data_IF_523820303475
#
_entry.id   IF_523820303475
#
_cell.length_a   1.000
_cell.length_b   1.000
_cell.length_c   1.000
_cell.angle_alpha   90.00
_cell.angle_beta   90.00
_cell.angle_gamma   90.00
#
_symmetry.space_group_name_H-M   'P 1'
#
loop_
_entity.id
_entity.type
_entity.pdbx_description
1 polymer ?
#
# COMPACT_ATOMS: atom_id res chain seq x y z
N UNK A 1 20.47 -11.99 4.88
CA UNK A 1 21.64 -11.76 4.27
C UNK A 1 21.18 -11.10 2.98
N UNK A 2 22.00 -10.69 1.91
CA UNK A 2 21.63 -10.13 0.43
C UNK A 2 20.97 -11.54 -0.11
N UNK A 3 20.45 -11.56 -1.35
CA UNK A 3 19.73 -11.91 -2.33
C UNK A 3 19.01 -13.60 -1.46
N UNK A 4 18.44 -13.49 -0.31
CA UNK A 4 17.87 -14.49 0.16
C UNK A 4 16.26 -14.78 0.23
N UNK A 5 15.77 -15.97 0.04
CA UNK A 5 14.60 -16.32 -0.37
C UNK A 5 14.04 -16.11 1.87
N UNK A 6 13.01 -15.27 1.86
CA UNK A 6 12.42 -15.27 3.66
C UNK A 6 11.21 -16.11 2.77
N UNK A 7 10.58 -16.72 4.14
CA UNK A 7 9.03 -17.03 4.44
C UNK A 7 8.55 -15.84 4.98
N UNK A 8 7.50 -15.37 4.28
CA UNK A 8 6.17 -14.48 5.39
C UNK A 8 6.34 -14.59 6.47
N UNK A 9 7.21 -13.97 7.41
CA UNK A 9 6.75 -14.08 8.86
C UNK A 9 6.83 -13.40 9.35
N UNK A 10 6.25 -12.92 10.44
CA UNK A 10 6.58 -11.26 11.25
C UNK A 10 8.05 -11.14 12.09
N UNK A 11 8.92 -12.18 12.52
CA UNK A 11 9.64 -12.45 12.90
C UNK A 11 11.56 -12.18 11.68
N UNK A 12 11.10 -12.15 10.75
CA UNK A 12 12.18 -12.05 9.33
C UNK A 12 11.67 -10.83 8.61
N UNK A 13 10.75 -9.95 9.28
CA UNK A 13 10.45 -8.73 8.64
C UNK A 13 11.23 -7.47 9.49
N UNK A 14 11.38 -6.49 9.00
CA UNK A 14 11.60 -5.08 9.57
C UNK A 14 10.34 -4.62 10.11
N UNK A 15 10.78 -3.96 11.78
CA UNK A 15 9.28 -3.45 12.28
C UNK A 15 8.12 -2.68 11.69
N UNK A 16 8.80 -2.20 10.63
CA UNK A 16 7.95 -1.40 9.79
C UNK A 16 6.67 -1.80 9.11
N UNK A 17 7.28 -3.41 8.47
CA UNK A 17 6.19 -4.36 8.04
C UNK A 17 5.59 -5.44 8.86
N UNK A 18 6.15 -5.75 9.71
CA UNK A 18 6.03 -6.61 11.00
C UNK A 18 4.18 -6.47 11.58
N UNK A 19 3.34 -5.35 11.75
CA UNK A 19 2.06 -5.09 11.91
C UNK A 19 1.23 -5.80 10.55
N UNK A 20 1.83 -6.02 9.31
CA UNK A 20 0.97 -6.17 8.17
C UNK A 20 0.72 -7.47 7.96
N UNK A 21 1.55 -8.61 8.72
CA UNK A 21 1.95 -10.03 8.98
C UNK A 21 0.68 -10.24 9.95
N UNK A 22 -0.07 -10.77 9.38
CA UNK A 22 -1.14 -11.37 10.66
C UNK A 22 -0.79 -13.03 10.92
N UNK A 23 -0.28 -13.67 9.79
CA UNK A 23 -0.04 -15.10 10.18
C UNK A 23 1.64 -15.41 10.18
N UNK A 24 1.55 -16.93 11.01
CA UNK A 24 2.83 -16.99 11.71
C UNK A 24 3.24 -17.85 9.86
N UNK A 25 4.70 -17.99 9.82
CA UNK A 25 5.32 -18.84 8.64
C UNK A 25 4.86 -19.66 8.64
N UNK A 26 4.61 -20.04 7.17
CA UNK A 26 3.93 -21.53 6.67
C UNK A 26 2.39 -20.97 5.80
N UNK A 27 1.65 -20.22 6.90
CA UNK A 27 0.24 -19.52 6.45
C UNK A 27 0.53 -18.70 5.83
N UNK A 28 0.13 -18.73 4.80
CA UNK A 28 0.42 -17.57 3.60
C UNK A 28 -0.86 -16.60 3.69
N UNK A 29 -0.93 -15.49 3.47
CA UNK A 29 -1.70 -14.23 3.30
C UNK A 29 -1.76 -14.36 1.78
N UNK A 30 -3.06 -13.36 1.41
CA UNK A 30 -3.08 -13.34 -0.20
C UNK A 30 -4.17 -11.87 -0.54
N UNK A 31 -4.21 -12.15 -1.23
CA UNK A 31 -5.62 -10.66 -1.56
C UNK A 31 -6.62 -10.05 -0.71
N UNK A 32 -7.51 -11.47 -0.42
CA UNK A 32 -8.10 -11.19 0.83
C UNK A 32 -7.64 -10.22 1.95
N UNK A 33 -6.42 -10.94 2.57
CA UNK A 33 -5.55 -9.91 3.35
C UNK A 33 -5.20 -8.55 2.97
N UNK A 34 -5.27 -8.26 1.73
CA UNK A 34 -4.54 -6.88 1.70
C UNK A 34 -6.18 -5.60 1.87
N UNK A 35 -7.22 -6.53 1.90
CA UNK A 35 -8.13 -5.54 2.38
C UNK A 35 -8.74 -5.19 3.98
N UNK A 36 -8.22 -6.27 4.29
CA UNK A 36 -8.52 -6.47 6.24
C UNK A 36 -7.07 -5.74 6.73
N UNK A 37 -6.03 -5.57 5.93
CA UNK A 37 -4.66 -4.68 6.54
C UNK A 37 -5.15 -3.32 6.00
N UNK A 38 -5.57 -2.71 4.91
CA UNK A 38 -5.90 -1.41 4.59
C UNK A 38 -6.82 -1.30 5.67
N UNK A 39 -7.76 -1.75 5.79
CA UNK A 39 -8.87 -1.09 6.63
C UNK A 39 -8.33 -1.08 8.22
N UNK A 40 -7.86 -2.05 8.45
CA UNK A 40 -6.88 -2.17 9.95
C UNK A 40 -5.73 -0.51 9.89
N UNK A 41 -5.03 -0.54 9.07
CA UNK A 41 -4.35 0.72 8.69
C UNK A 41 -4.89 2.01 8.96
N UNK A 42 -6.07 2.27 8.27
CA UNK A 42 -7.05 3.32 8.57
C UNK A 42 -7.23 3.26 9.94
N UNK A 43 -8.00 2.17 10.55
CA UNK A 43 -8.27 2.60 11.98
C UNK A 43 -7.58 2.74 12.95
N UNK A 44 -6.80 2.03 12.77
CA UNK A 44 -5.17 2.70 13.88
C UNK A 44 -4.95 3.80 13.77
N UNK A 45 -4.96 4.53 12.10
CA UNK A 45 -4.72 5.89 12.21
C UNK A 45 -5.77 6.45 12.89
N UNK A 46 -7.09 6.78 12.84
CA UNK A 46 -7.83 7.17 13.75
C UNK A 46 -7.97 7.04 14.85
N UNK A 47 -7.73 6.00 15.75
CA UNK A 47 -7.41 5.44 16.66
C UNK A 47 -6.32 6.03 17.52
N UNK A 48 -5.53 6.40 16.64
CA UNK A 48 -3.74 7.07 17.06
C UNK A 48 -3.98 8.86 17.75
N UNK A 49 -5.24 9.17 16.95
CA UNK A 49 -6.00 10.12 17.15
C UNK A 49 -4.65 11.73 16.71
N UNK A 50 -3.77 11.35 16.44
CA UNK A 50 -2.60 12.32 15.70
C UNK A 50 -2.80 12.30 14.42
N UNK A 51 -3.47 13.43 13.37
CA UNK A 51 -4.48 13.67 12.32
C UNK A 51 -2.97 14.37 11.36
N UNK A 52 -2.05 14.45 11.71
CA UNK A 52 -0.61 15.21 11.64
C UNK A 52 0.18 14.27 10.85
N UNK A 53 0.18 12.90 11.52
CA UNK A 53 1.57 11.90 11.26
C UNK A 53 0.77 11.63 9.79
N UNK A 54 2.22 10.99 8.66
CA UNK A 54 1.91 10.36 7.75
C UNK A 54 1.06 9.41 7.64
N UNK A 55 -0.16 9.59 6.68
CA UNK A 55 -1.40 8.35 6.61
C UNK A 55 -0.19 7.68 6.33
N UNK A 56 -1.09 6.00 6.44
CA UNK A 56 -0.43 4.63 6.18
C UNK A 56 -1.64 3.88 5.44
N UNK A 57 -2.42 4.75 5.02
CA UNK A 57 -3.36 4.33 3.95
C UNK A 57 -3.69 5.30 2.43
N UNK A 58 -4.26 4.80 1.96
CA UNK A 58 -4.33 5.52 0.62
C UNK A 58 -5.71 6.85 1.16
N UNK A 59 -5.23 7.95 0.69
CA UNK A 59 -5.90 9.00 1.12
C UNK A 59 -6.70 9.94 -0.30
N UNK A 60 -7.94 10.63 -0.17
CA UNK A 60 -8.47 11.03 -1.09
C UNK A 60 -7.27 11.96 -2.25
N UNK A 61 -6.44 12.36 -2.02
CA UNK A 61 -4.99 13.16 -2.79
C UNK A 61 -4.33 11.46 -3.72
N UNK A 62 -4.01 10.83 -2.94
CA UNK A 62 -4.33 9.00 -3.68
C UNK A 62 -4.92 9.20 -4.66
N UNK A 63 -6.12 9.12 -4.53
CA UNK A 63 -7.20 8.69 -4.91
C UNK A 63 -7.11 10.17 -6.54
N UNK A 64 -7.31 10.80 -6.08
CA UNK A 64 -7.20 12.15 -7.19
C UNK A 64 -5.77 12.04 -8.30
N UNK A 65 -4.81 11.62 -7.30
CA UNK A 65 -3.47 11.59 -8.66
C UNK A 65 -3.65 10.46 -9.21
N UNK A 66 -4.46 8.98 -9.31
CA UNK A 66 -4.68 8.04 -9.39
C UNK A 66 -5.69 8.74 -10.87
N UNK A 67 -6.65 9.58 -10.87
CA UNK A 67 -7.51 9.89 -11.77
C UNK A 67 -6.89 10.90 -12.94
N UNK A 68 -5.91 11.47 -12.18
CA UNK A 68 -5.06 12.39 -13.10
C UNK A 68 -4.36 11.63 -14.13
N UNK A 69 -3.70 10.46 -13.03
CA UNK A 69 -2.61 9.55 -13.88
C UNK A 69 -3.33 9.11 -15.57
N UNK A 70 -4.53 8.34 -15.21
CA UNK A 70 -5.80 7.85 -16.17
C UNK A 70 -6.23 9.15 -17.39
N UNK A 71 -6.10 10.22 -17.20
CA UNK A 71 -6.84 11.18 -17.92
C UNK A 71 -5.68 11.26 -18.98
N UNK A 72 -4.01 11.40 -18.44
CA UNK A 72 -3.06 12.00 -18.97
C UNK A 72 -2.56 10.34 -19.90
N UNK A 73 -3.50 8.94 -19.37
CA UNK A 73 -2.43 7.63 -20.39
C UNK A 73 -4.02 8.35 -21.34
N UNK A 74 -5.36 8.31 -21.21
CA UNK A 74 -5.99 8.85 -22.52
C UNK A 74 -5.53 9.41 -22.92
N UNK A 75 -5.09 11.06 -22.67
CA UNK A 75 -4.46 11.95 -24.15
C UNK A 75 -3.51 11.38 -24.76
N UNK A 76 -2.26 10.85 -23.96
CA UNK A 76 -1.04 10.27 -24.37
C UNK A 76 -1.94 9.29 -25.78
N UNK A 77 -2.71 8.50 -25.56
CA UNK A 77 -3.16 7.42 -26.42
C UNK A 77 -3.44 8.41 -27.44
N UNK A 78 -4.49 9.34 -27.12
CA UNK A 78 -4.89 9.88 -28.34
C UNK A 78 -3.87 10.81 -29.25
N UNK A 79 -3.08 11.00 -28.51
CA UNK A 79 -2.12 12.31 -29.20
C UNK A 79 -0.52 11.66 -30.08
N UNK A 80 -0.71 10.25 -29.34
CA UNK A 80 0.63 9.32 -29.87
C UNK A 80 1.83 9.93 -29.22
N UNK A 81 1.93 10.60 -27.75
CA UNK A 81 2.79 10.97 -27.36
C UNK A 81 2.89 11.38 -25.95
N UNK A 82 3.91 11.46 -25.61
CA UNK A 82 4.13 11.92 -23.80
C UNK A 82 3.06 13.26 -23.40
N UNK A 83 2.72 13.17 -22.42
CA UNK A 83 2.04 13.63 -21.39
C UNK A 83 2.55 13.85 -20.22
N UNK A 84 3.04 14.99 -19.81
CA UNK A 84 3.29 15.47 -18.64
C UNK A 84 2.07 15.47 -17.53
N UNK A 85 2.28 14.63 -16.55
CA UNK A 85 1.22 14.11 -15.38
C UNK A 85 1.63 15.65 -14.37
#
# INVERSE_FOLDING_TARGET
>A
KANESLMRDPSLVSDAVRPYIAYPGGHNEGFPDTFKQCFRSFYNYIEAGDLSAPPTYPTFADGHGEIVLCEAILKSHRQGRWVRV
#
